data_IF_787301957317
#
_entry.id   IF_787301957317
#
_cell.length_a   1.000
_cell.length_b   1.000
_cell.length_c   1.000
_cell.angle_alpha   90.00
_cell.angle_beta   90.00
_cell.angle_gamma   90.00
#
_symmetry.space_group_name_H-M   'P 1'
#
loop_
_entity.id
_entity.type
_entity.pdbx_description
1 polymer ?
#
# COMPACT_ATOMS: atom_id res chain seq x y z
N UNK A 1 16.16 -14.23 28.19
CA UNK A 1 15.65 -13.20 29.71
C UNK A 1 14.39 -13.57 30.55
N UNK A 2 14.23 -13.76 31.38
CA UNK A 2 13.15 -13.77 32.08
C UNK A 2 12.28 -12.96 32.29
N UNK A 3 11.10 -13.27 31.46
CA UNK A 3 9.90 -12.30 31.18
C UNK A 3 8.97 -11.54 32.77
N UNK A 4 9.31 -9.96 32.85
CA UNK A 4 8.98 -9.94 34.35
C UNK A 4 7.40 -9.50 34.51
N UNK A 5 6.66 -9.42 33.39
CA UNK A 5 5.93 -8.77 33.38
C UNK A 5 4.65 -9.43 32.41
N UNK A 6 3.58 -9.73 32.72
CA UNK A 6 2.19 -10.54 32.16
C UNK A 6 1.92 -9.10 31.05
N UNK A 7 2.60 -8.07 31.49
CA UNK A 7 1.67 -7.10 30.24
C UNK A 7 2.80 -7.44 28.60
N UNK A 8 2.14 -7.13 27.49
CA UNK A 8 2.34 -7.41 26.65
C UNK A 8 2.78 -5.73 26.35
N UNK A 9 3.88 -5.82 26.00
CA UNK A 9 4.52 -4.23 25.35
C UNK A 9 4.43 -4.34 23.63
N UNK A 10 3.61 -3.67 23.22
CA UNK A 10 3.50 -2.85 21.77
C UNK A 10 4.50 -2.15 20.95
N UNK A 11 4.04 -2.17 19.90
CA UNK A 11 5.15 -0.95 19.23
C UNK A 11 4.25 0.20 18.60
N UNK A 12 5.06 1.13 19.00
CA UNK A 12 4.07 2.43 17.86
C UNK A 12 5.54 2.73 17.13
N UNK A 13 5.08 2.94 15.70
CA UNK A 13 5.75 3.62 15.21
C UNK A 13 5.68 4.84 14.21
N UNK A 14 5.80 5.35 15.22
CA UNK A 14 5.42 7.46 15.23
C UNK A 14 6.24 7.92 14.11
N UNK A 15 7.40 7.36 13.34
CA UNK A 15 7.84 8.02 12.41
C UNK A 15 8.03 7.43 11.56
N UNK A 16 7.24 7.12 10.25
CA UNK A 16 7.77 6.75 9.48
C UNK A 16 7.30 7.53 7.95
N UNK A 17 8.44 7.73 6.44
CA UNK A 17 8.42 7.57 5.47
C UNK A 17 9.01 7.04 4.33
N UNK A 18 8.89 7.54 2.85
CA UNK A 18 10.44 7.62 2.38
C UNK A 18 10.81 9.08 2.95
N UNK A 19 12.26 9.28 2.63
CA UNK A 19 12.82 10.40 2.84
C UNK A 19 14.17 10.03 2.69
N UNK A 20 14.48 10.68 0.67
CA UNK A 20 15.71 10.22 0.46
C UNK A 20 16.42 11.52 -0.22
N UNK A 21 15.88 12.69 -0.97
CA UNK A 21 16.44 13.29 -1.76
C UNK A 21 16.96 14.73 -0.90
N UNK A 22 16.32 14.70 0.09
CA UNK A 22 16.62 15.90 0.93
C UNK A 22 17.23 15.29 2.15
N UNK A 23 17.25 14.38 2.43
CA UNK A 23 17.83 13.51 3.33
C UNK A 23 19.48 14.10 4.47
N UNK A 24 20.37 14.47 3.67
CA UNK A 24 21.35 15.27 3.59
C UNK A 24 21.64 16.49 2.48
N UNK A 25 20.33 17.39 2.61
CA UNK A 25 20.38 18.73 1.86
C UNK A 25 20.81 19.89 3.13
N UNK A 26 21.38 21.16 2.26
CA UNK A 26 21.78 22.60 2.96
C UNK A 26 20.09 23.06 3.39
N UNK A 27 19.23 22.41 2.92
CA UNK A 27 17.96 22.88 2.66
C UNK A 27 16.99 21.98 3.99
N UNK A 28 17.12 23.16 5.01
CA UNK A 28 16.68 22.59 5.99
C UNK A 28 14.45 22.64 5.87
N UNK A 29 14.03 22.48 4.61
CA UNK A 29 12.53 22.82 4.98
C UNK A 29 11.97 21.08 4.51
N UNK A 30 13.16 19.99 4.14
CA UNK A 30 12.47 18.81 4.08
C UNK A 30 11.50 18.43 3.40
N UNK A 31 11.56 19.33 2.21
CA UNK A 31 10.28 19.11 0.99
C UNK A 31 10.81 18.49 0.02
N UNK A 32 10.49 16.80 0.37
CA UNK A 32 10.17 16.31 -0.80
C UNK A 32 9.37 16.35 -1.88
N UNK A 33 9.40 16.41 -3.13
CA UNK A 33 8.85 15.72 -4.43
C UNK A 33 9.05 14.47 -4.03
N UNK A 34 7.47 13.80 -4.08
CA UNK A 34 7.37 12.72 -4.28
C UNK A 34 7.19 11.78 -6.26
N UNK A 35 7.96 10.68 -5.82
CA UNK A 35 7.38 10.34 -7.53
C UNK A 35 6.65 8.85 -7.30
N UNK A 36 6.25 7.95 -8.04
CA UNK A 36 5.68 6.89 -8.00
C UNK A 36 6.65 5.84 -7.05
N UNK A 37 7.45 5.93 -7.79
CA UNK A 37 8.35 4.85 -6.48
C UNK A 37 8.32 4.98 -5.08
N UNK A 38 8.18 6.38 -4.25
CA UNK A 38 7.86 6.95 -3.36
C UNK A 38 6.35 6.39 -2.77
N UNK A 39 5.52 6.42 -3.55
CA UNK A 39 4.17 5.37 -3.69
C UNK A 39 4.13 4.01 -3.43
N UNK A 40 5.05 3.16 -4.15
CA UNK A 40 5.01 2.18 -3.85
C UNK A 40 5.84 1.97 -2.44
N UNK A 41 6.78 2.45 -2.08
CA UNK A 41 7.74 2.16 -0.88
C UNK A 41 6.52 2.60 0.40
N UNK A 42 5.93 3.80 0.19
CA UNK A 42 4.79 4.25 1.82
C UNK A 42 3.83 2.90 1.25
N UNK A 43 3.65 1.96 -0.19
CA UNK A 43 2.60 1.00 -0.24
C UNK A 43 3.25 -0.02 0.60
N UNK A 44 4.15 -0.65 0.54
CA UNK A 44 5.15 -1.56 1.11
C UNK A 44 5.39 -1.46 2.45
N UNK A 45 5.30 -0.01 3.12
CA UNK A 45 4.86 0.37 4.82
C UNK A 45 3.69 -0.31 5.73
N UNK A 46 2.94 0.44 4.79
CA UNK A 46 1.14 -0.28 4.78
C UNK A 46 0.91 -1.25 5.03
N UNK A 47 1.55 -1.95 3.82
CA UNK A 47 1.57 -3.71 4.05
C UNK A 47 2.25 -4.37 4.68
N UNK A 48 3.13 -3.63 5.42
CA UNK A 48 3.62 -4.78 6.45
C UNK A 48 3.34 -4.35 7.91
N UNK A 49 2.70 -3.23 8.10
CA UNK A 49 1.94 -2.63 8.66
C UNK A 49 1.04 -3.47 9.04
N UNK A 50 -0.34 -3.80 7.87
CA UNK A 50 -0.95 -4.61 7.99
C UNK A 50 -0.80 -6.30 8.79
N UNK A 51 0.30 -6.88 8.07
CA UNK A 51 1.04 -7.89 8.27
C UNK A 51 1.39 -8.08 9.79
N UNK A 52 1.34 -7.34 10.25
CA UNK A 52 2.39 -6.39 11.80
C UNK A 52 1.93 -6.23 12.60
N UNK A 53 0.16 -5.94 12.45
CA UNK A 53 -0.77 -5.56 13.03
C UNK A 53 -0.92 -5.89 14.43
N UNK A 54 -0.45 -7.31 14.79
CA UNK A 54 -0.40 -8.06 16.55
C UNK A 54 0.39 -7.31 17.28
N UNK A 55 1.51 -7.09 16.42
CA UNK A 55 2.33 -6.09 17.47
C UNK A 55 2.45 -4.47 17.22
N UNK A 56 2.49 -4.05 15.95
CA UNK A 56 2.54 -2.48 15.80
C UNK A 56 1.17 -1.92 16.10
N UNK A 57 0.71 -1.31 17.15
CA UNK A 57 -0.49 -0.65 17.36
C UNK A 57 -0.93 0.96 16.75
N UNK A 58 0.29 1.46 16.63
CA UNK A 58 0.48 2.93 16.43
C UNK A 58 1.05 2.53 15.46
N UNK A 59 0.81 3.59 14.29
CA UNK A 59 2.17 4.14 12.75
C UNK A 59 1.06 5.65 12.70
N UNK A 60 2.47 6.44 12.82
CA UNK A 60 1.89 8.14 12.26
C UNK A 60 3.41 8.08 11.00
N UNK A 61 2.31 8.30 9.83
CA UNK A 61 3.35 8.91 9.03
C UNK A 61 3.77 10.24 9.02
N UNK A 62 4.91 10.37 8.98
CA UNK A 62 6.13 11.39 9.34
C UNK A 62 6.44 12.21 7.90
N UNK A 63 6.15 13.49 7.45
CA UNK A 63 4.57 13.89 8.13
C UNK A 63 3.50 14.77 7.48
N UNK A 64 2.39 15.04 7.81
CA UNK A 64 0.88 15.34 7.33
C UNK A 64 1.22 16.56 6.19
N UNK A 65 1.67 17.43 6.14
CA UNK A 65 1.84 18.10 5.66
C UNK A 65 2.93 19.55 5.33
N UNK A 66 3.85 19.25 3.68
CA UNK A 66 4.47 20.44 3.44
C UNK A 66 5.77 19.75 3.63
N UNK A 67 5.97 19.18 4.81
CA UNK A 67 7.36 18.27 5.44
C UNK A 67 7.40 16.74 5.45
N UNK A 68 8.04 16.59 4.29
CA UNK A 68 8.30 14.81 3.87
C UNK A 68 6.59 14.33 4.32
N UNK A 69 5.42 15.13 3.20
CA UNK A 69 4.59 14.99 3.72
C UNK A 69 3.36 14.25 2.17
N UNK A 70 2.16 13.22 2.13
CA UNK A 70 1.99 12.94 1.24
C UNK A 70 0.84 14.52 0.88
N UNK A 71 0.87 15.10 1.59
CA UNK A 71 0.33 16.31 0.95
C UNK A 71 0.86 17.65 1.01
N UNK A 72 0.91 18.44 0.12
CA UNK A 72 1.70 19.71 -0.07
C UNK A 72 0.51 21.22 -0.19
N UNK A 73 0.65 22.23 0.29
CA UNK A 73 0.47 23.54 0.22
C UNK A 73 1.36 24.76 -0.57
N UNK A 74 1.19 25.71 -1.69
CA UNK A 74 1.82 26.71 -2.19
C UNK A 74 0.51 27.23 -2.18
N UNK A 75 0.94 28.60 -1.39
CA UNK A 75 -0.15 29.93 -1.46
C UNK A 75 -1.67 29.29 -0.60
N UNK A 76 -2.75 29.47 -1.61
CA UNK A 76 -3.68 29.13 -1.02
C UNK A 76 -4.20 27.86 -1.82
N UNK A 77 -2.81 26.85 -2.76
CA UNK A 77 -3.53 25.70 -3.29
C UNK A 77 -3.10 24.64 -2.42
N UNK A 78 -3.89 23.66 -1.56
CA UNK A 78 -3.56 22.37 -1.72
C UNK A 78 -3.41 21.08 -2.75
N UNK A 79 -2.24 20.49 -2.88
CA UNK A 79 -2.08 19.45 -3.79
C UNK A 79 -1.59 18.23 -3.38
N UNK A 80 -1.83 17.30 -3.41
CA UNK A 80 -1.54 15.66 -3.16
C UNK A 80 0.02 15.34 -3.84
N UNK A 81 0.93 14.46 -3.12
CA UNK A 81 2.00 14.11 -3.57
C UNK A 81 1.12 12.30 -4.33
N UNK A 82 2.30 12.02 -4.92
CA UNK A 82 2.14 10.35 -5.24
C UNK A 82 1.52 9.35 -4.15
N UNK A 83 2.41 9.96 -2.83
CA UNK A 83 2.27 8.80 -1.64
C UNK A 83 1.04 8.94 -0.84
N UNK A 84 0.08 10.07 -1.37
CA UNK A 84 -1.34 10.41 -0.63
C UNK A 84 -2.54 9.64 -1.12
N UNK A 85 -2.06 8.82 -1.70
CA UNK A 85 -3.22 8.07 -2.44
C UNK A 85 -3.00 6.25 -1.96
N UNK A 86 -1.88 5.81 -1.75
CA UNK A 86 -1.85 4.63 -1.28
C UNK A 86 -2.03 5.11 0.20
N UNK A 87 -2.10 6.03 1.14
CA UNK A 87 -2.30 5.92 2.33
C UNK A 87 -3.40 6.48 2.93
N UNK A 88 -4.57 7.29 1.50
CA UNK A 88 -5.60 7.10 1.81
C UNK A 88 -6.18 6.23 1.69
N UNK A 89 -5.97 5.31 0.73
CA UNK A 89 -6.79 3.72 0.42
C UNK A 89 -6.25 2.72 1.19
N UNK A 90 -5.01 2.99 2.01
CA UNK A 90 -5.33 1.78 3.47
C UNK A 90 -6.12 2.59 4.64
N UNK A 91 -5.78 3.90 4.78
CA UNK A 91 -6.49 5.04 5.61
C UNK A 91 -8.09 4.33 5.69
N UNK A 92 -8.94 4.72 4.41
CA UNK A 92 -9.99 4.20 4.12
C UNK A 92 -10.80 3.18 4.14
N UNK A 93 -9.88 2.20 3.41
CA UNK A 93 -10.35 0.36 3.74
C UNK A 93 -10.05 -0.48 4.23
N UNK A 94 -8.48 -0.27 4.91
CA UNK A 94 -8.02 -0.98 6.06
C UNK A 94 -8.85 -0.99 6.98
N UNK A 95 -9.90 -1.98 7.21
CA UNK A 95 -10.30 -2.00 8.46
C UNK A 95 -10.64 -3.68 9.24
N UNK A 96 -11.58 -3.56 10.16
CA UNK A 96 -11.71 -5.14 11.05
C UNK A 96 -10.13 -6.00 11.13
N UNK A 97 -10.14 -7.17 10.84
CA UNK A 97 -9.24 -8.37 11.30
C UNK A 97 -7.66 -8.01 9.96
N UNK A 98 -6.83 -8.37 9.97
CA UNK A 98 -6.04 -8.79 9.13
C UNK A 98 -5.80 -9.93 8.95
N UNK A 99 -6.28 -10.40 7.46
CA UNK A 99 -5.50 -11.84 7.15
C UNK A 99 -4.05 -12.20 7.14
N UNK A 100 -3.81 -13.58 7.56
CA UNK A 100 -2.65 -14.00 6.85
C UNK A 100 -2.62 -14.60 5.65
N UNK A 101 -2.14 -13.88 4.83
CA UNK A 101 -2.19 -14.17 2.88
C UNK A 101 -1.32 -15.19 2.67
N UNK A 102 -1.44 -16.23 2.39
CA UNK A 102 -0.74 -17.47 1.45
C UNK A 102 -0.45 -16.51 0.32
N UNK A 103 0.82 -16.21 0.07
CA UNK A 103 1.32 -15.85 -1.37
C UNK A 103 2.73 -16.90 -1.98
N UNK A 104 2.10 -17.20 -3.50
CA UNK A 104 3.03 -17.56 -4.19
C UNK A 104 3.58 -16.57 -5.57
N UNK A 105 4.72 -16.19 -5.70
CA UNK A 105 5.19 -15.07 -6.59
C UNK A 105 6.30 -15.29 -6.97
N UNK A 106 6.61 -15.45 -8.36
CA UNK A 106 8.40 -15.20 -8.55
C UNK A 106 9.01 -14.15 -7.76
N UNK A 107 10.39 -14.66 -7.34
CA UNK A 107 11.28 -13.75 -6.53
C UNK A 107 12.57 -13.28 -7.51
N UNK A 108 12.95 -12.33 -6.93
CA UNK A 108 14.09 -11.65 -7.50
C UNK A 108 15.09 -11.47 -6.24
N UNK A 109 16.52 -11.27 -6.87
CA UNK A 109 17.68 -10.80 -5.58
C UNK A 109 18.04 -9.59 -6.07
N UNK A 110 18.36 -9.18 -4.87
CA UNK A 110 18.78 -7.51 -4.44
C UNK A 110 20.04 -7.78 -4.31
N UNK A 111 20.77 -6.87 -4.32
CA UNK A 111 21.93 -6.68 -3.83
C UNK A 111 22.07 -7.28 -2.32
N UNK A 112 21.41 -7.03 -1.36
CA UNK A 112 20.75 -7.49 -0.04
C UNK A 112 20.36 -8.54 0.65
N UNK A 113 19.35 -8.80 -0.42
CA UNK A 113 18.27 -9.81 -0.29
C UNK A 113 18.25 -10.96 -1.53
N UNK A 114 18.34 -12.33 -1.17
CA UNK A 114 18.38 -13.27 -2.45
C UNK A 114 17.06 -13.64 -3.19
N UNK A 115 16.05 -13.93 -2.32
CA UNK A 115 14.65 -13.90 -2.76
C UNK A 115 13.24 -13.17 -2.24
N UNK A 116 13.43 -11.90 -2.58
CA UNK A 116 12.35 -10.76 -2.48
C UNK A 116 11.25 -11.56 -3.51
N UNK A 117 10.49 -11.35 -3.19
CA UNK A 117 8.82 -11.61 -4.03
C UNK A 117 8.85 -10.58 -4.84
N UNK A 118 7.96 -10.54 -5.82
CA UNK A 118 7.62 -9.74 -6.95
C UNK A 118 6.26 -9.00 -6.26
N UNK A 119 5.62 -9.56 -5.79
CA UNK A 119 3.99 -9.20 -5.38
C UNK A 119 4.25 -9.21 -3.52
N UNK A 120 4.47 -7.77 -2.87
CA UNK A 120 4.19 -7.83 -1.83
C UNK A 120 2.36 -7.76 -1.74
N UNK A 121 2.05 -8.82 -1.06
CA UNK A 121 0.76 -8.28 -0.38
C UNK A 121 0.36 -8.56 1.26
N UNK A 122 -0.74 -7.63 1.41
CA UNK A 122 -1.51 -7.72 2.68
C UNK A 122 -3.02 -7.64 2.60
N UNK A 123 -4.17 -8.25 3.33
CA UNK A 123 -5.28 -8.16 3.38
C UNK A 123 -5.89 -7.73 5.00
N UNK A 124 -7.51 -7.44 4.60
CA UNK A 124 -7.93 -7.06 5.53
C UNK A 124 -9.57 -7.73 5.65
N UNK A 125 -10.21 -7.87 6.62
CA UNK A 125 -11.41 -8.32 6.50
C UNK A 125 -12.21 -7.78 7.28
N UNK A 126 -13.21 -6.47 7.10
CA UNK A 126 -14.24 -6.27 7.74
C UNK A 126 -15.60 -7.15 7.84
N UNK A 127 -15.87 -7.65 9.07
CA UNK A 127 -17.01 -8.84 9.33
C UNK A 127 -18.20 -7.90 9.35
N UNK A 128 -18.29 -6.55 9.70
CA UNK A 128 -19.29 -5.61 9.77
C UNK A 128 -20.05 -5.26 8.43
N UNK A 129 -19.06 -4.50 7.23
CA UNK A 129 -19.38 -4.02 6.15
C UNK A 129 -19.40 -5.48 4.97
N UNK A 130 -18.94 -6.53 5.33
CA UNK A 130 -18.58 -7.73 4.43
C UNK A 130 -17.79 -7.21 3.60
N UNK A 131 -16.69 -7.51 3.67
CA UNK A 131 -15.96 -6.59 3.08
C UNK A 131 -14.27 -7.09 2.84
N UNK A 132 -13.60 -7.89 2.04
CA UNK A 132 -12.32 -7.99 2.11
C UNK A 132 -11.77 -6.97 1.46
N UNK A 133 -10.63 -6.48 1.84
CA UNK A 133 -9.38 -5.83 1.31
C UNK A 133 -8.64 -6.33 0.96
N UNK A 134 -7.65 -6.53 -1.12
CA UNK A 134 -6.63 -7.24 -0.73
C UNK A 134 -5.61 -6.06 -1.69
N UNK A 135 -4.63 -5.42 -1.02
CA UNK A 135 -3.42 -4.57 -0.93
C UNK A 135 -2.61 -5.84 -2.10
N UNK A 136 -1.84 -5.22 -3.01
CA UNK A 136 -0.63 -5.75 -3.69
C UNK A 136 0.34 -4.51 -4.09
N UNK A 137 1.39 -4.82 -4.17
CA UNK A 137 2.54 -4.22 -5.02
C UNK A 137 3.26 -5.21 -5.60
N UNK A 138 3.47 -4.48 -6.70
CA UNK A 138 4.30 -5.19 -7.80
C UNK A 138 5.19 -4.51 -8.25
N UNK A 139 6.49 -5.07 -7.36
CA UNK A 139 7.87 -4.84 -7.71
C UNK A 139 8.66 -5.01 -9.01
N UNK A 140 7.67 -6.05 -10.10
CA UNK A 140 8.27 -5.84 -11.20
C UNK A 140 8.64 -4.57 -12.33
N UNK A 141 9.39 -4.22 -12.45
CA UNK A 141 9.42 -2.65 -12.78
C UNK A 141 9.49 -2.70 -14.68
N UNK A 142 8.96 -3.46 -15.08
CA UNK A 142 8.56 -3.47 -16.32
C UNK A 142 7.97 -4.54 -16.79
N UNK A 143 7.23 -5.72 -16.32
CA UNK A 143 6.32 -6.45 -16.41
C UNK A 143 5.22 -6.86 -15.28
N UNK A 144 4.07 -7.07 -15.87
CA UNK A 144 3.00 -7.03 -15.39
C UNK A 144 2.42 -8.65 -14.67
N UNK A 145 2.16 -8.97 -13.57
CA UNK A 145 1.93 -10.36 -12.69
C UNK A 145 0.48 -10.66 -12.87
N UNK A 146 0.21 -11.40 -13.54
CA UNK A 146 -1.21 -12.25 -13.26
C UNK A 146 -1.69 -13.16 -12.07
N UNK A 147 -2.20 -13.31 -11.11
CA UNK A 147 -2.65 -13.60 -10.16
C UNK A 147 -3.76 -14.11 -10.03
N UNK A 148 -3.92 -15.50 -9.59
CA UNK A 148 -4.97 -16.18 -9.35
C UNK A 148 -5.48 -15.73 -7.57
N UNK A 149 -6.70 -15.62 -7.16
CA UNK A 149 -6.65 -14.90 -6.20
C UNK A 149 -7.82 -15.65 -5.29
N UNK A 150 -8.05 -16.56 -4.50
CA UNK A 150 -8.41 -17.58 -4.27
C UNK A 150 -8.91 -17.42 -2.91
N UNK A 151 -10.75 -17.28 -2.65
CA UNK A 151 -11.08 -17.18 -1.05
C UNK A 151 -11.57 -19.09 -0.54
N UNK A 152 -11.11 -19.15 0.61
CA UNK A 152 -10.90 -20.44 1.33
C UNK A 152 -12.08 -21.10 1.29
N UNK A 153 -13.15 -20.28 1.32
CA UNK A 153 -14.74 -20.20 1.91
C UNK A 153 -15.68 -20.10 0.95
N UNK A 154 -15.04 -19.48 0.02
CA UNK A 154 -16.22 -19.62 -1.55
C UNK A 154 -16.78 -18.24 -1.39
N UNK A 155 -16.34 -17.24 -0.40
CA UNK A 155 -17.34 -15.98 -0.02
C UNK A 155 -16.73 -15.01 -0.83
N UNK A 156 -16.37 -14.81 -2.04
CA UNK A 156 -16.20 -13.66 -3.09
C UNK A 156 -17.49 -13.07 -3.01
N UNK A 157 -17.92 -11.89 -3.67
CA UNK A 157 -18.98 -11.61 -4.43
C UNK A 157 -18.72 -11.48 -5.33
N UNK A 158 -19.82 -11.55 -6.57
CA UNK A 158 -19.82 -11.14 -7.80
C UNK A 158 -18.98 -10.55 -9.16
N UNK A 159 -18.64 -9.27 -7.83
CA UNK A 159 -17.97 -8.02 -8.08
C UNK A 159 -17.35 -7.61 -7.14
N UNK A 160 -15.46 -6.49 -7.72
CA UNK A 160 -15.44 -6.28 -7.24
C UNK A 160 -14.38 -4.79 -7.47
N UNK A 161 -14.10 -3.85 -6.39
CA UNK A 161 -13.23 -2.72 -7.39
C UNK A 161 -11.67 -2.64 -7.25
N UNK A 162 -11.31 -2.65 -8.25
CA UNK A 162 -9.30 -2.21 -7.93
C UNK A 162 -9.24 -0.96 -8.04
N UNK A 163 -8.65 -0.37 -7.06
CA UNK A 163 -8.18 0.86 -6.81
C UNK A 163 -6.56 0.82 -7.54
N UNK A 164 -6.36 1.07 -8.58
CA UNK A 164 -4.73 1.04 -9.12
C UNK A 164 -4.36 2.62 -9.06
N UNK A 165 -3.45 2.45 -8.44
CA UNK A 165 -2.17 3.90 -8.15
C UNK A 165 -0.80 3.14 -9.24
N UNK A 166 -0.70 4.13 -10.45
CA UNK A 166 0.40 3.77 -11.41
C UNK A 166 0.64 4.78 -12.11
N UNK A 167 1.41 4.68 -12.83
CA UNK A 167 1.92 6.38 -13.81
C UNK A 167 2.91 5.42 -14.82
N UNK A 168 2.87 6.63 -15.99
CA UNK A 168 3.82 6.07 -17.24
C UNK A 168 5.20 5.74 -16.94
N UNK A 169 5.89 5.87 -15.68
CA UNK A 169 7.33 6.08 -15.46
C UNK A 169 7.67 5.82 -13.85
N UNK A 170 8.47 4.94 -13.28
CA UNK A 170 8.38 5.10 -11.66
C UNK A 170 9.17 6.69 -10.93
N UNK A 171 9.89 7.50 -11.78
CA UNK A 171 10.23 8.51 -11.49
C UNK A 171 9.51 9.57 -11.68
N UNK A 172 7.92 9.62 -12.08
CA UNK A 172 6.97 10.74 -12.45
C UNK A 172 6.47 10.87 -11.16
N UNK A 173 6.54 12.36 -10.94
CA UNK A 173 5.77 12.98 -9.54
C UNK A 173 4.74 13.41 -9.93
N UNK A 174 3.69 14.16 -8.56
CA UNK A 174 2.55 15.00 -8.78
C UNK A 174 3.01 16.63 -8.57
N UNK A 175 2.36 17.64 -8.82
CA UNK A 175 2.97 18.92 -8.99
C UNK A 175 1.40 19.47 -8.34
N UNK A 176 1.50 20.80 -8.02
CA UNK A 176 0.79 21.70 -7.73
C UNK A 176 -0.70 21.76 -9.21
N UNK A 177 -0.11 21.71 -10.50
CA UNK A 177 -0.93 22.22 -11.75
C UNK A 177 -1.24 20.34 -12.02
N UNK A 178 -0.36 19.83 -11.82
CA UNK A 178 -0.56 18.68 -12.75
C UNK A 178 -0.86 17.26 -11.77
N UNK A 179 -1.63 16.24 -11.53
CA UNK A 179 -1.53 15.33 -10.91
C UNK A 179 -1.58 13.94 -12.42
N UNK A 180 -0.40 13.54 -12.39
CA UNK A 180 0.67 12.56 -13.46
C UNK A 180 0.01 11.21 -12.79
N UNK A 181 -0.19 10.92 -11.26
CA UNK A 181 -0.24 9.75 -10.55
C UNK A 181 -1.67 9.72 -9.73
N UNK A 182 -2.70 8.75 -9.77
CA UNK A 182 -3.64 9.22 -9.08
C UNK A 182 -4.51 8.03 -9.02
N UNK A 183 -5.47 7.90 -8.30
CA UNK A 183 -6.22 6.28 -8.18
C UNK A 183 -7.04 6.40 -9.86
N UNK A 184 -6.97 5.23 -9.82
CA UNK A 184 -7.73 4.72 -11.40
C UNK A 184 -8.59 3.35 -11.16
N UNK A 185 -9.74 3.61 -11.10
CA UNK A 185 -11.09 2.60 -10.19
C UNK A 185 -11.23 1.28 -11.97
N UNK A 186 -10.71 0.55 -11.34
CA UNK A 186 -11.45 -0.62 -12.23
C UNK A 186 -12.44 -1.62 -11.80
N UNK A 187 -13.59 -2.21 -12.32
CA UNK A 187 -14.71 -2.89 -11.79
C UNK A 187 -13.90 -4.73 -12.32
N UNK A 188 -13.91 -5.14 -11.73
CA UNK A 188 -13.29 -6.52 -11.75
C UNK A 188 -14.74 -7.79 -11.68
N UNK A 189 -14.99 -8.54 -12.41
CA UNK A 189 -15.45 -9.81 -12.16
C UNK A 189 -14.92 -11.16 -11.14
N UNK A 190 -15.54 -11.10 -10.29
CA UNK A 190 -15.32 -12.56 -9.42
C UNK A 190 -16.07 -13.76 -9.23
N UNK A 191 -15.65 -14.92 -8.92
CA UNK A 191 -16.51 -15.46 -8.74
C UNK A 191 -16.45 -15.80 -6.90
N UNK A 192 -17.22 -16.73 -6.58
CA UNK A 192 -17.11 -16.78 -5.10
C UNK A 192 -16.03 -17.65 -4.51
N UNK A 193 -15.50 -18.64 -5.41
CA UNK A 193 -14.09 -18.91 -5.46
C UNK A 193 -12.90 -18.47 -5.77
N UNK A 194 -12.92 -18.11 -6.86
CA UNK A 194 -11.48 -17.41 -7.24
C UNK A 194 -11.64 -16.25 -8.07
N UNK A 195 -11.10 -15.63 -8.30
CA UNK A 195 -10.28 -14.88 -9.72
C UNK A 195 -9.40 -14.42 -10.30
N UNK A 196 -8.93 -14.30 -11.28
CA UNK A 196 -7.47 -13.57 -11.49
C UNK A 196 -7.48 -12.34 -11.97
N UNK A 197 -6.51 -11.86 -11.37
CA UNK A 197 -5.98 -10.02 -11.98
C UNK A 197 -4.40 -9.92 -12.34
N UNK A 198 -4.71 -9.19 -13.42
CA UNK A 198 -3.26 -8.78 -13.59
C UNK A 198 -2.64 -7.80 -13.30
N UNK A 199 -1.48 -7.30 -12.39
CA UNK A 199 -1.02 -6.56 -11.77
C UNK A 199 -0.03 -5.76 -12.75
N UNK A 200 -0.11 -4.53 -13.13
CA UNK A 200 0.43 -3.81 -13.95
C UNK A 200 1.96 -3.58 -13.11
N UNK A 201 2.80 -3.63 -13.88
CA UNK A 201 4.04 -3.31 -13.13
C UNK A 201 4.40 -2.28 -12.80
N UNK A 202 5.29 -2.67 -12.03
CA UNK A 202 5.52 -1.02 -10.72
C UNK A 202 4.42 -0.26 -10.31
N UNK A 203 3.18 -1.00 -9.94
CA UNK A 203 2.19 -0.76 -9.45
C UNK A 203 1.60 -0.87 -8.11
N UNK A 204 0.34 -0.48 -7.92
CA UNK A 204 -0.04 -0.49 -6.02
C UNK A 204 -1.14 -0.77 -6.72
N UNK A 205 -1.85 -1.63 -6.26
CA UNK A 205 -3.53 -1.91 -6.33
C UNK A 205 -4.24 -2.52 -5.24
N UNK A 206 -4.86 -1.72 -4.90
CA UNK A 206 -5.86 -2.52 -3.95
C UNK A 206 -7.32 -2.59 -4.25
N UNK A 207 -7.59 -3.98 -4.14
CA UNK A 207 -8.71 -4.68 -4.77
C UNK A 207 -9.88 -4.85 -3.32
N UNK A 208 -10.81 -3.75 -3.13
CA UNK A 208 -12.34 -4.33 -2.19
C UNK A 208 -13.36 -4.89 -2.83
N UNK A 209 -13.38 -6.18 -1.92
CA UNK A 209 -13.99 -7.36 -2.61
C UNK A 209 -15.38 -7.58 -1.31
N UNK A 210 -16.69 -7.41 -2.06
CA UNK A 210 -17.91 -7.40 -1.26
C UNK A 210 -17.87 -9.30 -0.81
N UNK A 211 -17.80 -9.96 0.49
CA UNK A 211 -18.31 -10.84 0.45
C UNK A 211 -19.82 -11.44 0.12
N UNK A 212 -20.25 -12.44 -0.77
CA UNK A 212 -21.57 -13.19 -0.47
C UNK A 212 -22.11 -13.18 0.54
N UNK A 213 -23.00 -12.76 1.39
CA UNK A 213 -23.99 -13.78 2.66
C UNK A 213 -24.73 -14.60 2.12
#
# INVERSE_FOLDING_TARGET
MKNRSSKNVYIAFDEWNAWTRTFNGSDNTLSEIYDLQDALVVAQYLNIFMRTCDIVKMANIAQLVNVIAPMRTEGDRIWKQTTYHPFYLFSNHCRGTSLDVFTKSPVYQTRRYEAVPYLDVSSTYDAENGEIVLNVVNRHPDQAITAEIQSQNNSFGKEAVAHVVNGSRVDIANSVDEQNVSIQDRTVKTAPDKFSFSFEPHSFTQIVIKTAK
#
